data_IF_212538102791
#
_entry.id   IF_212538102791
#
_cell.length_a   1.000
_cell.length_b   1.000
_cell.length_c   1.000
_cell.angle_alpha   90.00
_cell.angle_beta   90.00
_cell.angle_gamma   90.00
#
_symmetry.space_group_name_H-M   'P 1'
#
loop_
_entity.id
_entity.type
_entity.pdbx_description
1 polymer ?
#
# COMPACT_ATOMS: atom_id res chain seq x y z
N UNK A 1 6.60 17.31 -4.18
CA UNK A 1 6.56 18.29 -5.04
C UNK A 1 7.78 18.77 -5.29
N UNK A 2 9.28 18.40 -4.56
CA UNK A 2 10.46 18.74 -5.18
C UNK A 2 10.48 17.97 -6.15
N UNK A 3 10.78 16.43 -5.92
CA UNK A 3 11.16 15.58 -6.81
C UNK A 3 10.00 16.04 -8.22
N UNK A 4 9.08 16.29 -8.18
CA UNK A 4 8.35 16.36 -9.39
C UNK A 4 8.44 17.91 -9.90
N UNK A 5 9.03 18.63 -9.62
CA UNK A 5 9.16 19.60 -10.45
C UNK A 5 10.95 19.48 -10.51
N UNK A 6 11.75 18.25 -10.22
CA UNK A 6 13.19 18.02 -10.68
C UNK A 6 12.14 17.48 -11.86
N UNK A 7 11.58 17.04 -12.08
CA UNK A 7 10.91 15.91 -13.57
C UNK A 7 10.31 16.70 -14.37
N UNK A 8 10.47 18.25 -14.23
CA UNK A 8 9.26 18.61 -15.10
C UNK A 8 8.04 18.83 -15.03
N UNK A 9 7.31 18.50 -13.94
CA UNK A 9 6.17 17.95 -14.00
C UNK A 9 4.79 19.46 -13.86
N UNK A 10 5.59 20.19 -13.39
CA UNK A 10 4.92 22.11 -13.09
C UNK A 10 5.25 22.82 -14.22
N UNK A 11 4.36 23.16 -15.01
CA UNK A 11 4.88 24.17 -15.97
C UNK A 11 4.81 25.46 -15.90
N UNK A 12 4.72 26.02 -14.71
CA UNK A 12 5.45 26.81 -13.41
C UNK A 12 5.12 27.12 -12.15
N UNK A 13 5.89 27.97 -11.38
CA UNK A 13 6.37 27.74 -9.92
C UNK A 13 4.81 28.09 -9.39
N UNK A 14 4.30 29.13 -10.33
CA UNK A 14 2.45 29.26 -9.20
C UNK A 14 2.02 27.66 -9.44
N UNK A 15 2.33 26.50 -10.26
CA UNK A 15 1.22 25.87 -10.50
C UNK A 15 1.50 24.76 -9.09
N UNK A 16 3.59 24.71 -9.24
CA UNK A 16 3.87 23.98 -8.35
C UNK A 16 3.66 24.52 -6.69
N UNK A 17 3.45 25.72 -6.37
CA UNK A 17 2.85 26.45 -5.30
C UNK A 17 1.36 26.31 -5.01
N UNK A 18 0.51 26.07 -6.07
CA UNK A 18 -1.04 25.87 -5.91
C UNK A 18 -1.22 24.61 -5.40
N UNK A 19 -0.28 23.60 -6.27
CA UNK A 19 -0.72 21.95 -6.14
C UNK A 19 0.42 21.43 -4.66
N UNK A 20 1.58 22.41 -4.21
CA UNK A 20 2.22 21.97 -2.54
C UNK A 20 0.94 22.33 -1.89
N UNK A 21 0.11 23.71 -1.65
CA UNK A 21 -0.86 24.47 -0.93
C UNK A 21 -2.04 23.17 -0.86
N UNK A 22 -2.76 22.59 -1.87
CA UNK A 22 -3.64 21.84 -1.97
C UNK A 22 -3.15 20.47 -0.93
N UNK A 23 -1.93 19.51 -1.08
CA UNK A 23 -1.79 18.53 -0.68
C UNK A 23 -0.93 18.86 0.78
N UNK A 24 -0.98 20.12 1.38
CA UNK A 24 -0.40 20.36 2.63
C UNK A 24 -2.27 20.36 3.24
N UNK A 25 -3.07 21.12 2.37
CA UNK A 25 -4.26 21.36 3.30
C UNK A 25 -4.80 19.99 3.46
N UNK A 26 -4.80 18.29 2.60
CA UNK A 26 -5.63 17.62 2.67
C UNK A 26 -4.61 17.09 3.89
N UNK A 27 -3.24 16.90 4.05
CA UNK A 27 -2.42 16.31 4.97
C UNK A 27 -2.93 16.64 6.33
N UNK A 28 -2.89 18.37 6.35
CA UNK A 28 -3.19 18.65 7.75
C UNK A 28 -4.55 18.41 8.16
N UNK A 29 -5.56 17.93 7.25
CA UNK A 29 -6.21 17.66 7.48
C UNK A 29 -6.91 16.36 8.20
N UNK A 30 -6.08 15.18 7.81
CA UNK A 30 -5.93 14.03 8.22
C UNK A 30 -5.18 13.91 9.49
N UNK A 31 -4.39 14.93 9.59
CA UNK A 31 -3.22 14.93 10.67
C UNK A 31 -3.91 15.71 12.00
N UNK A 32 -4.48 16.44 11.81
CA UNK A 32 -4.77 17.83 13.16
C UNK A 32 -6.50 17.28 13.00
N UNK A 33 -7.54 17.93 12.24
CA UNK A 33 -8.77 17.54 12.21
C UNK A 33 -9.15 16.17 12.55
N UNK A 34 -8.67 15.07 11.44
CA UNK A 34 -9.92 13.63 11.66
C UNK A 34 -8.88 12.89 12.31
N UNK A 35 -7.54 13.33 12.63
CA UNK A 35 -6.59 12.19 13.57
C UNK A 35 -6.06 11.39 12.91
N UNK A 36 -5.99 10.56 11.69
CA UNK A 36 -6.32 9.65 11.17
C UNK A 36 -5.51 9.19 10.14
N UNK A 37 -4.41 10.18 9.79
CA UNK A 37 -3.15 10.17 8.92
C UNK A 37 -2.59 8.93 8.72
N UNK A 38 -2.64 8.45 9.65
CA UNK A 38 -1.75 6.49 10.08
C UNK A 38 -2.74 5.77 8.84
N UNK A 39 -3.97 6.00 9.46
CA UNK A 39 -4.95 4.57 8.32
C UNK A 39 -5.11 5.02 7.39
N UNK A 40 -4.92 6.40 7.09
CA UNK A 40 -5.10 7.35 5.66
C UNK A 40 -3.70 7.24 4.72
N UNK A 41 -2.13 7.08 5.28
CA UNK A 41 -1.27 6.55 5.12
C UNK A 41 -1.14 5.03 4.90
N UNK A 42 -1.82 4.03 5.66
CA UNK A 42 -2.29 2.59 5.35
C UNK A 42 -2.70 2.35 3.98
N UNK A 43 -4.05 2.94 4.19
CA UNK A 43 -5.20 2.56 2.62
C UNK A 43 -4.10 2.90 1.28
N UNK A 44 -2.79 3.77 0.92
CA UNK A 44 -2.35 4.00 0.15
C UNK A 44 -0.89 2.93 0.08
N UNK A 45 -0.52 2.36 1.08
CA UNK A 45 0.09 1.15 0.71
C UNK A 45 -0.30 0.21 0.59
N UNK A 46 -1.89 -0.27 0.72
CA UNK A 46 -3.16 -1.49 0.42
C UNK A 46 -3.06 -1.16 -1.08
N UNK A 47 -3.63 -0.06 -1.55
CA UNK A 47 -3.40 0.00 -2.88
C UNK A 47 -2.57 -0.26 -3.94
N UNK A 48 -1.20 0.18 -3.42
CA UNK A 48 0.02 -0.44 -3.87
C UNK A 48 -0.09 -1.63 -3.69
N UNK A 49 0.38 -2.24 -2.47
CA UNK A 49 0.04 -4.07 -2.33
C UNK A 49 -1.01 -4.87 -3.38
N UNK A 50 -2.20 -4.03 -3.56
CA UNK A 50 -2.98 -4.93 -4.47
C UNK A 50 -2.55 -5.14 -6.07
N UNK A 51 -1.65 -3.95 -6.24
CA UNK A 51 -0.99 -3.87 -7.88
C UNK A 51 0.00 -4.52 -7.53
N UNK A 52 0.64 -4.40 -6.67
CA UNK A 52 2.19 -5.28 -6.73
C UNK A 52 1.30 -6.88 -6.74
N UNK A 53 1.06 -7.34 -5.65
CA UNK A 53 0.00 -8.55 -6.23
C UNK A 53 -0.23 -9.13 -7.89
N UNK A 54 -1.40 -8.42 -8.31
CA UNK A 54 -1.54 -8.37 -9.48
C UNK A 54 -0.01 -8.41 -10.64
N UNK A 55 0.27 -7.67 -10.08
CA UNK A 55 1.80 -7.73 -10.70
C UNK A 55 2.72 -8.81 -10.82
N UNK A 56 3.08 -9.34 -9.68
CA UNK A 56 3.82 -10.83 -9.34
C UNK A 56 2.55 -11.75 -9.99
N UNK A 57 0.98 -11.76 -9.76
CA UNK A 57 0.87 -13.17 -10.68
C UNK A 57 0.74 -12.87 -12.12
N UNK A 58 1.13 -11.37 -12.71
CA UNK A 58 1.33 -12.07 -14.46
C UNK A 58 2.96 -12.31 -14.63
N UNK A 59 3.76 -12.17 -14.10
CA UNK A 59 4.92 -12.48 -13.91
C UNK A 59 4.83 -14.26 -13.22
N UNK A 60 3.79 -14.98 -13.39
CA UNK A 60 3.99 -16.46 -13.28
C UNK A 60 4.23 -16.82 -11.83
N UNK A 61 4.63 -16.14 -10.63
CA UNK A 61 4.78 -16.23 -8.79
C UNK A 61 3.40 -16.11 -8.35
N UNK A 62 3.65 -16.40 -7.30
CA UNK A 62 2.91 -16.68 -6.14
C UNK A 62 3.35 -15.63 -5.13
N UNK A 63 2.41 -15.05 -4.36
CA UNK A 63 2.47 -14.51 -2.95
C UNK A 63 1.56 -14.18 -1.96
N UNK A 64 1.94 -14.16 -0.86
CA UNK A 64 1.26 -14.50 0.36
C UNK A 64 1.14 -12.82 1.06
N UNK A 65 0.18 -12.28 1.20
CA UNK A 65 -0.25 -10.68 2.03
C UNK A 65 -0.26 -11.22 3.67
N UNK A 66 0.74 -11.49 4.59
CA UNK A 66 0.47 -11.89 5.87
C UNK A 66 0.50 -10.29 6.83
N UNK A 67 -0.55 -10.22 7.37
CA UNK A 67 -0.44 -9.19 8.53
C UNK A 67 -0.25 -9.68 9.92
N UNK A 68 -0.27 -11.14 10.09
CA UNK A 68 -0.60 -11.52 11.68
C UNK A 68 0.94 -11.68 11.90
N UNK A 69 2.02 -10.91 11.82
CA UNK A 69 3.03 -10.51 12.57
C UNK A 69 3.45 -9.73 13.47
N UNK A 70 4.53 -9.65 14.61
CA UNK A 70 4.72 -8.51 15.42
C UNK A 70 5.71 -7.74 14.70
N UNK A 71 4.84 -6.48 14.55
CA UNK A 71 5.03 -6.08 13.59
C UNK A 71 6.38 -4.69 14.95
N UNK A 72 6.25 -4.92 15.95
CA UNK A 72 7.38 -4.47 17.04
C UNK A 72 9.14 -4.95 16.72
N UNK A 73 8.54 -6.33 17.05
CA UNK A 73 9.87 -7.11 16.64
C UNK A 73 10.15 -6.46 15.33
N UNK A 74 9.45 -6.75 14.55
CA UNK A 74 10.05 -6.72 12.78
C UNK A 74 10.54 -4.97 12.44
N UNK A 75 10.00 -4.43 12.94
CA UNK A 75 10.52 -2.77 12.94
C UNK A 75 11.73 -2.65 13.37
N UNK A 76 12.12 -3.37 14.68
CA UNK A 76 12.94 -3.19 16.00
C UNK A 76 14.33 -4.11 14.85
N UNK A 77 13.53 -5.19 14.10
CA UNK A 77 15.35 -5.65 13.01
C UNK A 77 15.62 -4.85 12.05
N UNK A 78 14.63 -4.36 11.56
CA UNK A 78 14.85 -3.56 10.56
C UNK A 78 15.26 -2.11 10.52
N UNK A 79 15.35 -1.49 11.81
CA UNK A 79 15.73 -0.35 12.25
C UNK A 79 14.77 0.79 11.69
N UNK A 80 13.28 0.42 11.51
CA UNK A 80 12.23 0.63 10.60
C UNK A 80 11.81 2.35 11.65
N UNK A 81 11.62 2.43 12.97
CA UNK A 81 11.13 3.26 13.76
C UNK A 81 11.95 4.68 13.94
N UNK A 82 13.47 4.16 13.79
CA UNK A 82 14.62 5.03 13.79
C UNK A 82 13.96 5.93 12.37
N UNK A 83 13.56 5.63 11.12
CA UNK A 83 13.69 6.17 10.08
C UNK A 83 11.97 6.97 9.83
N UNK A 84 11.58 6.53 11.20
CA UNK A 84 9.08 7.17 11.04
C UNK A 84 9.40 6.18 10.41
N UNK A 85 9.56 4.97 10.13
CA UNK A 85 8.52 3.71 9.30
C UNK A 85 8.11 2.31 10.12
N UNK A 86 6.64 2.07 9.71
CA UNK A 86 6.22 0.71 10.62
C UNK A 86 5.96 -0.21 9.91
N UNK A 87 5.58 -1.57 9.91
CA UNK A 87 5.58 -2.54 9.12
C UNK A 87 4.13 -2.34 8.66
N UNK A 88 3.07 -2.75 7.93
CA UNK A 88 2.40 -2.83 7.92
C UNK A 88 1.51 -4.60 7.36
N UNK A 89 2.21 -4.69 6.09
CA UNK A 89 1.98 -5.90 5.67
C UNK A 89 3.53 -6.60 5.09
N UNK A 90 3.45 -8.06 5.20
CA UNK A 90 4.70 -8.39 4.56
C UNK A 90 4.27 -9.54 3.68
N UNK A 91 5.29 -9.44 2.55
CA UNK A 91 4.86 -9.87 1.32
C UNK A 91 5.59 -10.88 0.73
N UNK A 92 6.03 -11.85 1.29
CA UNK A 92 6.81 -13.21 0.64
C UNK A 92 6.38 -13.29 -1.22
N UNK A 93 7.15 -13.60 -1.99
CA UNK A 93 7.11 -13.46 -3.23
C UNK A 93 8.46 -15.31 -3.90
N UNK A 94 7.69 -15.89 -4.42
CA UNK A 94 8.38 -16.87 -5.05
C UNK A 94 7.71 -18.20 -5.74
N UNK A 95 7.94 -19.13 -6.00
CA UNK A 95 6.80 -20.07 -6.27
C UNK A 95 6.65 -21.38 -5.16
N UNK A 96 5.02 -21.71 -5.06
CA UNK A 96 4.84 -22.47 -3.58
C UNK A 96 5.07 -23.58 -4.07
N UNK A 97 5.63 -24.50 -2.81
CA UNK A 97 6.27 -25.82 -2.62
C UNK A 97 5.35 -26.97 -3.45
N UNK A 98 5.75 -27.67 -3.66
CA UNK A 98 5.07 -29.05 -4.50
C UNK A 98 4.27 -29.39 -3.26
N UNK A 99 4.51 -29.68 -2.10
CA UNK A 99 3.99 -29.89 -0.92
C UNK A 99 2.71 -28.82 -0.25
N UNK A 100 2.83 -27.88 -1.11
CA UNK A 100 1.80 -27.21 -0.64
C UNK A 100 0.15 -27.63 -0.91
N UNK A 101 -0.88 -27.92 -0.08
CA UNK A 101 -1.83 -28.57 0.34
C UNK A 101 -2.64 -27.52 -0.16
N UNK A 102 -2.82 -25.97 -0.03
CA UNK A 102 -3.45 -25.33 -0.95
C UNK A 102 -3.42 -24.80 -2.13
N UNK A 103 -2.58 -25.12 -2.62
CA UNK A 103 -2.21 -25.48 -4.31
C UNK A 103 -3.29 -25.65 -4.85
N UNK A 104 -4.19 -27.35 -4.96
CA UNK A 104 -5.38 -27.41 -5.33
C UNK A 104 -6.05 -27.63 -4.99
N UNK A 105 -6.57 -26.57 -4.16
CA UNK A 105 -7.99 -26.28 -3.58
C UNK A 105 -8.40 -25.30 -4.57
N UNK A 106 -9.92 -25.12 -4.30
CA UNK A 106 -10.27 -24.39 -5.26
C UNK A 106 -10.44 -23.17 -4.69
N UNK A 107 -10.41 -22.21 -5.41
CA UNK A 107 -10.57 -20.52 -4.68
C UNK A 107 -12.09 -20.35 -4.43
N UNK A 108 -12.39 -20.02 -3.07
CA UNK A 108 -14.07 -19.05 -2.42
C UNK A 108 -13.82 -17.92 -3.18
N UNK A 109 -14.66 -17.58 -3.65
CA UNK A 109 -14.71 -15.91 -3.72
C UNK A 109 -16.33 -15.89 -3.47
N UNK A 110 -16.91 -14.63 -3.23
CA UNK A 110 -18.62 -13.80 -2.81
C UNK A 110 -18.75 -14.02 -4.47
N UNK A 111 -20.09 -14.33 -4.97
CA UNK A 111 -20.43 -13.56 -5.78
C UNK A 111 -20.56 -12.38 -6.11
N UNK A 112 -20.11 -11.92 -7.06
CA UNK A 112 -20.18 -10.28 -7.82
C UNK A 112 -21.53 -9.54 -7.16
N UNK A 113 -22.70 -10.26 -7.17
CA UNK A 113 -23.68 -9.27 -6.63
C UNK A 113 -23.92 -9.17 -5.30
N UNK A 114 -23.02 -9.99 -4.68
CA UNK A 114 -23.03 -9.64 -2.86
C UNK A 114 -21.78 -8.51 -2.44
N UNK A 115 -21.01 -8.29 -3.23
CA UNK A 115 -19.74 -7.23 -3.29
C UNK A 115 -19.78 -6.07 -4.02
N UNK A 116 -20.44 -6.08 -4.95
CA UNK A 116 -20.57 -5.05 -5.70
C UNK A 116 -22.20 -4.22 -6.02
N UNK A 117 -22.37 -3.36 -6.09
CA UNK A 117 -23.90 -2.94 -6.38
C UNK A 117 -24.00 -1.86 -7.67
N UNK A 118 -24.37 -2.14 -8.76
CA UNK A 118 -24.62 -0.74 -9.28
C UNK A 118 -25.67 0.14 -9.39
N UNK A 119 -25.40 1.25 -9.55
CA UNK A 119 -26.39 2.46 -8.77
C UNK A 119 -26.30 3.46 -10.51
#
# INVERSE_FOLDING_TARGET
VDQEEADGRFATPEAKAANDKGRRFFADMHRVSLKDDHQWMAKQVYLNVGNFLLGVAAMGLDAVPIEGFDAEVLDAEFGLKEKGYTSLVVVPVGHHSVEDFNAGLPKSRLPLETTLTEV
#
